data_IF_216700279850
#
_entry.id   IF_216700279850
#
_cell.length_a   1.000
_cell.length_b   1.000
_cell.length_c   1.000
_cell.angle_alpha   90.00
_cell.angle_beta   90.00
_cell.angle_gamma   90.00
#
_symmetry.space_group_name_H-M   'P 1'
#
loop_
_entity.id
_entity.type
_entity.pdbx_description
1 polymer ?
#
# COMPACT_ATOMS: atom_id res chain seq x y z
N UNK A 1 19.32 -16.22 16.75
CA UNK A 1 18.64 -17.30 16.33
C UNK A 1 17.20 -17.26 16.86
N UNK A 2 16.00 -17.00 15.98
CA UNK A 2 14.84 -15.94 15.97
C UNK A 2 13.47 -17.67 16.83
N UNK A 3 12.96 -17.19 17.88
CA UNK A 3 12.78 -17.84 19.01
C UNK A 3 11.08 -17.87 18.72
N UNK A 4 10.83 -19.25 18.65
CA UNK A 4 9.04 -19.68 18.59
C UNK A 4 8.38 -19.23 19.41
N UNK A 5 7.48 -18.17 18.87
CA UNK A 5 6.55 -17.82 20.24
C UNK A 5 5.46 -18.08 20.15
N UNK A 6 4.66 -18.71 18.75
CA UNK A 6 3.30 -19.12 19.08
C UNK A 6 3.13 -20.20 17.68
N UNK A 7 2.44 -20.83 17.65
CA UNK A 7 1.62 -22.01 16.44
C UNK A 7 0.67 -22.72 16.77
N UNK A 8 0.27 -23.20 15.62
CA UNK A 8 -1.00 -24.32 15.87
C UNK A 8 -0.87 -25.81 15.47
N UNK A 9 -1.64 -26.62 15.92
CA UNK A 9 -1.64 -27.75 15.84
C UNK A 9 -2.45 -28.59 14.48
N UNK A 10 -3.40 -27.62 13.94
CA UNK A 10 -3.98 -28.03 12.79
C UNK A 10 -4.93 -26.45 12.61
N UNK A 11 -5.80 -26.32 11.77
CA UNK A 11 -6.43 -25.21 11.25
C UNK A 11 -7.31 -24.47 12.53
N UNK A 12 -7.11 -23.48 12.21
CA UNK A 12 -7.64 -22.25 12.55
C UNK A 12 -9.79 -21.93 12.08
N UNK A 13 -9.96 -20.92 12.94
CA UNK A 13 -11.16 -20.44 12.11
C UNK A 13 -10.38 -18.68 12.21
N UNK A 14 -10.61 -17.79 11.15
CA UNK A 14 -10.17 -16.66 11.50
C UNK A 14 -10.28 -15.51 12.66
N UNK A 15 -9.53 -15.34 13.43
CA UNK A 15 -9.27 -14.33 14.64
C UNK A 15 -9.62 -15.03 16.09
N UNK A 16 -9.82 -17.05 15.40
CA UNK A 16 -10.21 -17.83 16.46
C UNK A 16 -8.81 -18.12 17.56
N UNK A 17 -8.70 -17.45 18.26
CA UNK A 17 -7.62 -17.19 19.49
C UNK A 17 -6.97 -18.39 20.53
N UNK A 18 -8.21 -19.16 20.61
CA UNK A 18 -8.20 -19.82 22.42
C UNK A 18 -8.81 -21.59 22.07
N UNK A 19 -8.14 -21.85 20.32
CA UNK A 19 -8.66 -23.11 19.84
C UNK A 19 -7.18 -24.24 20.33
N UNK A 20 -6.11 -23.61 20.51
CA UNK A 20 -4.99 -24.29 21.58
C UNK A 20 -4.14 -23.29 22.33
N UNK A 21 -3.79 -24.08 22.96
CA UNK A 21 -3.15 -23.20 24.03
C UNK A 21 -2.10 -22.52 23.43
N UNK A 22 -1.16 -22.85 22.26
CA UNK A 22 0.17 -22.83 21.60
C UNK A 22 0.13 -21.80 20.16
N UNK A 23 -1.38 -21.33 20.37
CA UNK A 23 -1.29 -20.18 19.83
C UNK A 23 -1.08 -18.45 20.78
N UNK A 24 -0.57 -19.01 22.21
CA UNK A 24 -0.07 -17.96 22.39
C UNK A 24 1.05 -18.24 23.19
N UNK A 25 2.04 -16.58 22.84
CA UNK A 25 3.35 -16.76 23.52
C UNK A 25 3.15 -16.76 25.00
N UNK A 26 4.53 -16.96 25.74
CA UNK A 26 4.68 -16.31 26.86
C UNK A 26 4.95 -14.96 27.50
N UNK A 27 4.39 -14.57 27.90
CA UNK A 27 4.90 -12.89 28.03
C UNK A 27 5.78 -12.69 27.72
N UNK A 28 6.01 -11.62 26.51
CA UNK A 28 7.40 -10.57 26.01
C UNK A 28 7.45 -9.40 27.00
N UNK A 29 8.29 -8.81 27.22
CA UNK A 29 8.96 -7.59 27.48
C UNK A 29 8.94 -6.53 26.45
N UNK A 30 8.17 -5.78 25.83
CA UNK A 30 8.72 -4.90 25.08
C UNK A 30 9.06 -3.72 25.41
N UNK A 31 10.09 -3.06 24.88
CA UNK A 31 10.49 -1.47 25.53
C UNK A 31 9.78 -1.03 24.32
N UNK A 32 9.14 0.63 25.03
CA UNK A 32 8.40 1.84 23.91
C UNK A 32 8.91 1.96 23.04
N UNK A 33 8.84 2.36 21.82
CA UNK A 33 9.81 2.61 19.99
C UNK A 33 10.22 1.99 20.08
N UNK A 34 10.53 0.52 20.49
CA UNK A 34 11.84 -0.72 19.71
C UNK A 34 10.88 -1.25 19.26
N UNK A 35 11.73 -1.49 17.72
CA UNK A 35 10.99 -2.33 16.34
C UNK A 35 11.26 -3.96 16.78
N UNK A 36 10.89 -4.89 17.06
CA UNK A 36 11.06 -6.23 16.85
C UNK A 36 10.99 -7.02 15.71
N UNK A 37 11.74 -7.80 15.18
CA UNK A 37 11.04 -8.76 14.53
C UNK A 37 9.96 -10.09 14.68
N UNK A 38 9.44 -9.77 13.75
CA UNK A 38 8.29 -11.02 13.58
C UNK A 38 8.71 -11.90 12.56
N UNK A 39 8.51 -13.22 12.16
CA UNK A 39 8.66 -13.71 11.11
C UNK A 39 7.25 -14.71 11.23
N UNK A 40 6.46 -14.88 10.23
CA UNK A 40 5.37 -15.97 10.06
C UNK A 40 5.49 -16.71 9.24
N UNK A 41 5.58 -18.36 9.78
CA UNK A 41 5.77 -19.31 8.74
C UNK A 41 4.26 -19.79 8.39
N UNK A 42 3.76 -19.34 7.87
CA UNK A 42 2.25 -19.93 7.02
C UNK A 42 2.35 -21.11 6.28
N UNK A 43 1.98 -22.31 5.83
CA UNK A 43 1.73 -23.47 5.31
C UNK A 43 0.26 -23.87 5.14
N UNK A 44 -0.07 -23.87 3.57
CA UNK A 44 -1.32 -24.37 3.25
C UNK A 44 -1.10 -25.55 3.25
N UNK A 45 -2.55 -26.69 3.60
CA UNK A 45 -2.80 -27.41 3.01
C UNK A 45 -3.96 -27.79 2.11
N UNK A 46 -5.15 -27.38 2.74
CA UNK A 46 -6.71 -27.52 1.67
C UNK A 46 -7.33 -26.31 2.38
N UNK A 47 -8.09 -25.38 2.08
CA UNK A 47 -9.36 -24.64 2.21
C UNK A 47 -8.78 -23.23 1.91
N UNK A 48 -9.48 -22.29 3.03
CA UNK A 48 -9.44 -20.70 2.85
C UNK A 48 -8.31 -20.59 3.82
N UNK A 49 -7.26 -19.80 3.51
CA UNK A 49 -5.88 -19.27 4.20
C UNK A 49 -5.92 -18.21 4.83
N UNK A 50 -5.39 -17.91 6.05
CA UNK A 50 -5.39 -16.61 6.70
C UNK A 50 -4.34 -16.58 7.81
N UNK A 51 -3.30 -15.23 8.02
CA UNK A 51 -2.33 -15.30 9.16
C UNK A 51 -3.54 -13.96 9.93
N UNK A 52 -3.33 -14.16 11.35
CA UNK A 52 -3.47 -12.83 12.00
C UNK A 52 -2.50 -12.85 12.94
N UNK A 53 -1.85 -11.64 13.34
CA UNK A 53 -0.95 -11.64 15.16
C UNK A 53 -1.86 -10.54 15.97
N UNK A 54 -2.07 -10.93 16.80
CA UNK A 54 -2.92 -9.94 18.29
C UNK A 54 -1.98 -10.43 19.17
N UNK A 55 -1.87 -9.03 20.06
CA UNK A 55 -1.53 -8.65 21.23
C UNK A 55 -2.54 -8.68 22.17
N UNK A 56 -2.15 -8.96 23.62
CA UNK A 56 -2.46 -8.37 24.74
C UNK A 56 -1.61 -8.23 25.93
N UNK A 57 -1.82 -6.76 26.90
CA UNK A 57 -0.99 -6.49 27.83
C UNK A 57 -1.73 -6.55 29.05
N UNK A 58 -1.05 -5.66 30.05
CA UNK A 58 -1.72 -5.09 31.40
C UNK A 58 -3.09 -4.14 30.88
N UNK A 59 -2.65 -3.45 30.14
CA UNK A 59 -4.03 -2.35 30.00
C UNK A 59 -4.06 -2.33 28.52
N UNK A 60 -3.88 -3.41 27.68
CA UNK A 60 -4.34 -3.23 26.78
C UNK A 60 -5.19 -4.95 25.80
N UNK A 61 -6.65 -4.52 25.39
CA UNK A 61 -7.32 -5.83 25.35
C UNK A 61 -6.80 -6.25 24.15
N UNK A 62 -6.84 -7.42 24.10
CA UNK A 62 -6.78 -8.46 22.83
C UNK A 62 -7.44 -7.62 21.40
N UNK A 63 -6.65 -7.66 20.81
CA UNK A 63 -6.87 -6.91 19.73
C UNK A 63 -5.51 -7.31 18.45
N UNK A 64 -6.07 -7.33 17.20
CA UNK A 64 -5.00 -7.60 16.01
C UNK A 64 -4.00 -6.65 16.12
N UNK A 65 -2.60 -6.69 15.53
CA UNK A 65 -1.78 -5.75 15.72
C UNK A 65 -2.11 -5.40 13.98
N UNK A 66 -2.97 -4.09 14.23
CA UNK A 66 -2.59 -3.50 12.04
C UNK A 66 -1.43 -2.91 12.21
N UNK A 67 -1.76 -2.48 10.90
CA UNK A 67 -0.63 -2.14 9.95
C UNK A 67 0.30 -1.08 10.42
N UNK A 68 -0.41 -0.09 11.67
CA UNK A 68 0.30 0.96 12.17
C UNK A 68 1.68 0.44 12.69
N UNK A 69 1.69 -0.47 13.49
CA UNK A 69 2.33 -1.46 13.73
C UNK A 69 3.38 -2.20 13.65
N UNK A 70 2.83 -2.50 12.40
CA UNK A 70 4.02 -3.47 11.26
C UNK A 70 4.71 -2.80 10.59
N UNK A 71 6.01 -3.38 10.19
CA UNK A 71 6.79 -2.72 9.06
C UNK A 71 7.27 -4.00 8.41
N UNK A 72 7.86 -3.68 7.48
CA UNK A 72 8.40 -4.87 6.15
C UNK A 72 10.04 -4.91 6.73
N UNK A 73 9.92 -6.06 7.29
CA UNK A 73 11.61 -6.25 7.48
C UNK A 73 12.86 -6.35 6.27
N UNK A 74 13.50 -5.91 6.62
CA UNK A 74 14.90 -5.66 5.80
C UNK A 74 15.66 -5.95 6.73
N UNK A 75 16.59 -7.07 6.10
CA UNK A 75 17.50 -8.24 7.19
C UNK A 75 19.08 -6.85 7.31
N UNK A 76 19.14 -5.91 6.70
CA UNK A 76 20.59 -4.86 6.22
C UNK A 76 20.18 -3.61 7.21
N UNK A 77 18.99 -3.24 7.55
CA UNK A 77 18.52 -2.04 8.07
C UNK A 77 18.34 -1.51 9.33
N UNK A 78 18.75 -0.91 9.92
CA UNK A 78 18.19 -0.57 11.21
C UNK A 78 17.47 1.13 10.79
N UNK A 79 16.15 1.66 11.05
CA UNK A 79 15.20 2.26 11.32
C UNK A 79 15.51 3.40 12.08
N UNK A 80 15.88 4.14 12.43
CA UNK A 80 15.35 5.44 13.23
C UNK A 80 14.12 6.45 12.90
N UNK A 81 13.78 6.33 13.97
CA UNK A 81 12.05 7.19 13.95
C UNK A 81 12.57 8.29 14.12
N UNK A 82 12.19 9.31 13.61
CA UNK A 82 11.77 11.10 13.56
C UNK A 82 10.74 10.63 13.65
N UNK A 83 9.94 11.31 14.85
CA UNK A 83 8.07 11.87 14.31
C UNK A 83 8.16 13.36 14.04
N UNK A 84 7.82 13.11 12.80
CA UNK A 84 7.46 15.08 12.10
C UNK A 84 6.73 16.14 13.33
N UNK A 85 6.43 15.55 13.93
CA UNK A 85 6.19 16.97 15.19
C UNK A 85 7.31 17.32 16.13
N UNK A 86 8.38 16.30 16.51
CA UNK A 86 9.84 16.91 16.35
C UNK A 86 10.64 17.98 15.52
N UNK A 87 10.10 18.13 14.15
CA UNK A 87 11.02 18.37 13.35
C UNK A 87 10.08 19.90 12.63
N UNK A 88 11.36 21.09 12.86
CA UNK A 88 11.01 22.05 12.56
C UNK A 88 10.48 22.21 10.81
N UNK A 89 9.21 23.12 10.68
CA UNK A 89 8.80 22.88 9.25
C UNK A 89 10.02 23.99 8.65
N UNK A 90 10.47 24.11 7.65
CA UNK A 90 11.01 25.05 6.43
C UNK A 90 9.95 25.78 6.22
N UNK A 91 8.76 25.80 6.35
CA UNK A 91 7.66 26.66 5.97
C UNK A 91 6.38 25.97 6.60
N UNK A 92 5.61 27.17 6.71
CA UNK A 92 4.34 26.56 7.25
C UNK A 92 3.04 27.31 6.84
N UNK A 93 2.28 26.93 6.47
CA UNK A 93 1.19 27.70 6.15
C UNK A 93 -0.26 26.93 7.04
N UNK A 94 -1.03 27.71 7.57
CA UNK A 94 -2.70 27.28 8.45
C UNK A 94 -3.47 27.98 8.07
N UNK A 95 -4.91 27.28 7.74
CA UNK A 95 -5.96 28.34 7.16
C UNK A 95 -6.48 29.25 8.25
N UNK A 96 -6.55 28.34 9.39
CA UNK A 96 -7.59 28.94 10.75
C UNK A 96 -5.95 28.74 11.78
N UNK A 97 -5.27 29.88 12.58
CA UNK A 97 -4.99 29.53 13.52
C UNK A 97 -3.25 29.08 12.91
N UNK A 98 -2.22 29.16 14.31
CA UNK A 98 -1.35 27.73 13.85
C UNK A 98 -1.75 26.32 13.56
N UNK A 99 -0.70 25.96 13.15
CA UNK A 99 -0.90 24.56 13.40
C UNK A 99 -0.13 23.88 14.83
N UNK A 100 -0.47 22.91 14.81
CA UNK A 100 -0.06 22.48 16.45
C UNK A 100 0.66 21.39 16.36
N UNK A 101 1.29 21.33 17.40
CA UNK A 101 2.22 20.03 17.42
C UNK A 101 1.81 18.81 18.81
N UNK A 102 1.68 18.12 18.36
CA UNK A 102 1.22 17.19 19.90
C UNK A 102 -0.20 17.53 20.26
N UNK A 103 -1.33 18.27 19.43
CA UNK A 103 -3.06 18.49 19.45
C UNK A 103 -3.43 18.82 18.65
N UNK A 104 -4.67 18.52 18.57
CA UNK A 104 -5.52 19.22 17.30
C UNK A 104 -5.22 20.19 16.82
N UNK A 105 -5.86 21.23 15.97
CA UNK A 105 -6.25 22.46 15.39
C UNK A 105 -7.06 23.01 16.47
N UNK A 106 -6.50 24.11 17.35
CA UNK A 106 -7.24 25.05 18.38
C UNK A 106 -7.35 26.67 18.17
N UNK A 107 -7.60 27.06 16.64
CA UNK A 107 -7.86 27.78 15.95
C UNK A 107 -7.47 29.12 16.46
N UNK A 108 -7.13 29.47 17.44
CA UNK A 108 -6.65 31.10 17.95
C UNK A 108 -5.37 31.11 18.33
N UNK A 109 -4.57 30.76 19.33
CA UNK A 109 -3.47 30.65 20.16
C UNK A 109 -2.57 29.25 19.80
N UNK A 110 -1.62 29.38 19.99
CA UNK A 110 -0.37 28.16 20.00
C UNK A 110 -0.39 27.49 21.13
N UNK A 111 -0.93 26.08 20.86
CA UNK A 111 -0.81 25.49 21.74
C UNK A 111 -2.61 25.39 22.85
N UNK A 112 -3.43 25.82 22.05
CA UNK A 112 -4.78 25.73 22.69
C UNK A 112 -5.78 24.60 21.85
N UNK A 113 -5.11 24.20 21.24
CA UNK A 113 -5.54 22.67 20.26
C UNK A 113 -5.77 21.30 21.66
N UNK A 114 -6.94 20.49 21.21
CA UNK A 114 -7.34 19.81 22.46
C UNK A 114 -6.57 18.29 21.64
N UNK A 115 -7.25 17.30 22.70
CA UNK A 115 -6.27 15.85 22.53
C UNK A 115 -7.27 15.49 21.18
N UNK A 116 -5.99 15.46 20.05
CA UNK A 116 -6.43 14.46 18.43
C UNK A 116 -6.93 13.05 19.08
N UNK A 117 -7.90 13.29 18.01
CA UNK A 117 -8.72 11.82 17.87
C UNK A 117 -9.05 12.27 16.58
N UNK A 118 -8.94 10.77 16.17
CA UNK A 118 -9.83 10.08 14.75
C UNK A 118 -10.61 8.85 15.22
N UNK A 119 -11.77 9.03 14.50
CA UNK A 119 -12.41 7.59 14.76
C UNK A 119 -12.63 7.13 16.14
N UNK A 120 -12.31 8.29 16.94
CA UNK A 120 -11.88 7.80 18.71
C UNK A 120 -10.87 7.25 18.96
N UNK A 121 -9.96 6.77 17.99
CA UNK A 121 -8.31 6.49 18.60
C UNK A 121 -7.53 8.27 18.91
N UNK A 122 -7.29 7.86 19.98
CA UNK A 122 -5.91 9.09 20.67
C UNK A 122 -4.89 8.37 19.99
N UNK A 123 -3.82 10.16 19.45
CA UNK A 123 -2.31 9.53 19.40
C UNK A 123 -1.55 10.42 19.66
N UNK A 124 -0.33 10.13 20.31
CA UNK A 124 0.55 10.42 21.53
C UNK A 124 1.49 11.55 20.72
N UNK A 125 1.67 11.14 19.00
CA UNK A 125 2.67 11.97 18.33
C UNK A 125 1.65 12.77 17.30
N UNK A 126 1.59 13.95 17.14
CA UNK A 126 0.27 14.71 15.67
C UNK A 126 0.78 15.47 15.42
N UNK A 127 0.13 15.91 14.40
CA UNK A 127 -0.23 17.57 13.72
C UNK A 127 -1.18 17.36 13.91
N UNK A 128 -1.65 19.04 14.25
CA UNK A 128 -2.98 19.60 13.75
C UNK A 128 -3.11 20.52 13.21
N UNK A 129 -3.54 20.40 11.83
CA UNK A 129 -3.79 21.73 10.75
C UNK A 129 -5.80 21.81 10.32
N UNK A 130 -5.49 23.23 9.97
CA UNK A 130 -7.02 23.58 9.03
C UNK A 130 -6.82 24.16 7.69
N UNK A 131 -7.56 23.38 7.04
CA UNK A 131 -7.72 23.48 5.66
C UNK A 131 -7.59 25.03 5.64
N UNK A 132 -6.97 26.07 4.66
CA UNK A 132 -5.78 25.15 3.39
C UNK A 132 -4.65 25.41 4.63
N UNK A 133 -3.84 24.36 4.92
CA UNK A 133 -2.84 24.10 5.09
C UNK A 133 -1.54 23.37 4.45
N UNK A 134 -0.51 23.99 4.44
CA UNK A 134 0.79 23.22 4.00
C UNK A 134 2.13 23.39 5.18
N UNK A 135 2.52 22.60 4.90
CA UNK A 135 3.51 22.08 6.02
C UNK A 135 4.70 21.59 5.23
N UNK A 136 6.33 22.50 5.10
CA UNK A 136 7.26 21.85 3.98
C UNK A 136 8.24 21.17 5.27
N UNK A 137 8.80 20.30 4.92
CA UNK A 137 10.46 19.81 6.00
C UNK A 137 11.15 19.75 4.94
N UNK A 138 12.61 19.56 5.10
CA UNK A 138 13.72 19.35 4.53
C UNK A 138 13.96 18.39 4.95
N UNK A 139 14.10 17.21 4.06
CA UNK A 139 14.45 15.68 4.06
C UNK A 139 16.10 15.47 4.02
N UNK A 140 16.35 16.04 3.09
CA UNK A 140 18.41 16.26 2.85
C UNK A 140 18.75 14.78 2.55
N UNK A 141 17.78 13.93 2.04
CA UNK A 141 18.45 12.57 1.62
C UNK A 141 18.19 11.63 2.51
N UNK A 142 18.01 12.24 4.13
CA UNK A 142 18.47 11.35 5.05
C UNK A 142 17.25 10.00 5.56
N UNK A 143 15.98 9.97 5.27
CA UNK A 143 15.17 9.47 5.17
C UNK A 143 14.94 8.60 4.01
N UNK A 144 14.36 7.29 4.43
CA UNK A 144 13.54 6.40 3.25
C UNK A 144 12.30 6.07 3.28
N UNK A 145 11.24 6.45 4.72
CA UNK A 145 9.81 6.43 4.23
C UNK A 145 9.31 7.76 4.99
N UNK A 146 8.13 7.62 4.87
CA UNK A 146 7.18 8.38 5.55
C UNK A 146 6.15 7.84 5.85
N UNK A 147 5.40 7.90 6.87
CA UNK A 147 4.25 7.17 7.73
C UNK A 147 3.41 8.43 8.21
N UNK A 148 1.78 7.80 8.48
CA UNK A 148 1.30 8.79 8.69
C UNK A 148 -0.45 7.98 9.14
N UNK A 149 -0.96 8.34 9.92
CA UNK A 149 -2.79 7.62 9.73
C UNK A 149 -3.37 9.48 9.93
N UNK A 150 -4.41 9.40 9.00
CA UNK A 150 -4.88 10.59 8.37
C UNK A 150 -6.38 10.72 8.78
N UNK A 151 -6.77 11.54 8.93
CA UNK A 151 -8.77 11.99 9.16
C UNK A 151 -9.06 13.63 9.67
N UNK A 152 -9.93 13.52 9.16
CA UNK A 152 -10.65 14.65 9.78
C UNK A 152 -10.88 14.64 11.35
N UNK A 153 -10.26 15.73 12.51
CA UNK A 153 -10.06 15.44 13.57
C UNK A 153 -11.76 15.83 14.23
N UNK A 154 -11.98 14.80 15.32
CA UNK A 154 -13.41 13.68 15.65
C UNK A 154 -13.94 15.36 16.46
N UNK A 155 -13.62 16.46 16.94
CA UNK A 155 -14.02 17.53 17.96
C UNK A 155 -14.88 18.55 16.66
N UNK A 156 -14.95 18.30 14.94
CA UNK A 156 -15.46 18.48 14.22
C UNK A 156 -16.67 17.69 14.29
N UNK A 157 -16.33 16.47 14.18
CA UNK A 157 -17.54 16.03 14.07
C UNK A 157 -17.49 15.07 12.61
N UNK A 158 -19.04 15.39 11.94
CA UNK A 158 -19.37 15.51 10.40
C UNK A 158 -19.29 16.84 9.58
N UNK A 159 -18.90 17.49 10.40
CA UNK A 159 -19.37 18.75 9.74
C UNK A 159 -18.25 19.46 8.64
N UNK A 160 -17.15 19.15 8.42
CA UNK A 160 -15.84 19.28 7.80
C UNK A 160 -15.54 18.23 6.37
N UNK A 161 -14.48 18.84 5.45
CA UNK A 161 -14.23 18.15 4.90
C UNK A 161 -13.15 18.22 4.46
N UNK A 162 -12.39 17.15 4.06
CA UNK A 162 -10.58 17.50 3.99
C UNK A 162 -9.93 16.55 3.01
N UNK A 163 -8.95 17.22 2.34
CA UNK A 163 -8.26 16.02 1.24
C UNK A 163 -6.64 16.63 1.67
N UNK A 164 -5.82 15.32 1.91
CA UNK A 164 -4.93 14.83 2.21
C UNK A 164 -3.73 14.98 0.88
N UNK A 165 -2.58 15.26 0.81
CA UNK A 165 -1.75 15.39 0.00
C UNK A 165 -0.15 15.31 0.69
N UNK A 166 0.21 14.14 0.05
CA UNK A 166 1.82 14.51 0.45
C UNK A 166 2.75 14.57 -1.31
N UNK A 167 3.60 15.50 -0.89
CA UNK A 167 4.55 16.17 -2.22
C UNK A 167 6.13 15.59 -2.03
N UNK A 168 6.48 14.99 -2.45
CA UNK A 168 8.01 14.72 -2.37
C UNK A 168 8.89 15.63 -3.72
N UNK A 169 9.56 16.60 -3.09
CA UNK A 169 10.22 17.83 -4.00
C UNK A 169 9.48 17.81 -5.22
N UNK A 170 8.50 18.04 -4.97
CA UNK A 170 6.81 19.00 -6.27
C UNK A 170 6.18 17.84 -6.51
N UNK A 171 6.76 16.45 -6.54
CA UNK A 171 5.97 15.63 -6.85
C UNK A 171 4.78 15.23 -6.19
N UNK A 172 3.36 15.20 -6.39
CA UNK A 172 2.39 14.21 -5.76
C UNK A 172 2.32 12.87 -5.74
N UNK A 173 3.21 12.66 -4.40
CA UNK A 173 3.03 11.03 -4.39
C UNK A 173 1.27 10.49 -3.25
N UNK A 174 1.04 11.23 -2.44
CA UNK A 174 -0.20 10.70 -1.61
C UNK A 174 -1.21 11.74 -2.02
N UNK A 175 -2.67 10.83 -2.37
CA UNK A 175 -3.30 12.37 -2.34
C UNK A 175 -4.78 11.03 -1.49
N UNK A 176 -5.69 11.41 -0.30
CA UNK A 176 -6.51 10.66 0.33
C UNK A 176 -8.04 10.58 -0.59
N UNK A 177 -7.95 11.50 -0.99
CA UNK A 177 -9.41 11.86 -1.81
C UNK A 177 -9.93 12.63 -0.79
N UNK A 178 -11.39 13.28 -0.49
CA UNK A 178 -12.31 13.66 0.62
C UNK A 178 -12.62 12.51 1.74
N UNK A 179 -12.00 13.43 2.92
CA UNK A 179 -11.91 12.64 4.03
C UNK A 179 -13.15 13.18 4.74
N UNK A 180 -14.06 12.88 5.32
CA UNK A 180 -15.15 13.34 6.96
C UNK A 180 -14.76 12.48 7.93
N UNK A 181 -15.27 12.92 9.04
CA UNK A 181 -15.68 12.70 10.14
C UNK A 181 -16.32 11.31 10.12
N UNK A 182 -17.19 10.78 8.98
CA UNK A 182 -17.49 9.31 9.12
C UNK A 182 -16.75 8.39 8.16
N UNK A 183 -15.53 8.86 7.43
CA UNK A 183 -14.35 7.98 6.81
C UNK A 183 -13.63 7.59 7.85
N UNK A 184 -13.61 5.78 7.59
CA UNK A 184 -11.74 5.57 7.94
C UNK A 184 -10.70 5.81 8.49
N UNK A 185 -9.92 5.65 8.71
CA UNK A 185 -8.70 6.22 8.99
C UNK A 185 -8.16 5.94 7.83
N UNK A 186 -7.34 7.06 7.30
CA UNK A 186 -5.99 6.21 6.18
C UNK A 186 -4.89 6.64 6.94
N UNK A 187 -4.66 5.49 6.59
CA UNK A 187 -3.05 5.13 6.41
C UNK A 187 -2.14 5.48 5.04
N UNK A 188 -0.68 6.72 5.41
CA UNK A 188 0.15 7.16 4.39
C UNK A 188 1.22 6.17 4.60
N UNK A 189 1.64 5.37 3.49
CA UNK A 189 2.73 5.13 3.80
C UNK A 189 3.87 5.54 2.35
N UNK A 190 4.59 6.63 2.53
CA UNK A 190 5.41 7.03 0.91
C UNK A 190 7.02 6.63 1.05
N UNK A 191 7.14 6.28 -0.08
CA UNK A 191 8.83 6.22 -0.04
C UNK A 191 9.50 7.70 -0.12
N UNK A 192 10.43 8.05 1.16
CA UNK A 192 10.68 9.43 0.94
C UNK A 192 12.58 9.19 0.73
N UNK A 193 13.01 8.29 -0.33
CA UNK A 193 14.40 8.02 0.04
C UNK A 193 14.98 8.97 -1.29
N UNK A 194 15.76 9.58 -0.62
CA UNK A 194 16.65 10.47 -1.56
C UNK A 194 16.21 12.16 -1.73
N UNK A 195 14.55 11.76 -1.43
CA UNK A 195 13.88 13.37 -1.22
C UNK A 195 14.65 14.37 -0.52
N UNK A 196 14.19 15.66 -1.13
CA UNK A 196 15.05 16.77 -0.01
C UNK A 196 14.45 17.54 0.39
N UNK A 197 12.65 17.43 0.17
CA UNK A 197 11.48 18.42 0.47
C UNK A 197 10.60 17.64 0.65
N UNK A 198 9.75 17.19 1.91
CA UNK A 198 8.37 16.76 2.38
C UNK A 198 7.55 18.26 2.59
N UNK A 199 6.59 17.80 1.76
CA UNK A 199 4.99 18.69 1.86
C UNK A 199 4.16 17.78 1.72
N UNK A 200 3.55 18.65 3.41
CA UNK A 200 2.10 17.85 3.85
C UNK A 200 1.17 19.10 3.83
N UNK A 201 0.36 18.65 2.97
CA UNK A 201 -0.68 19.28 2.48
C UNK A 201 -2.52 18.95 2.75
N UNK A 202 -3.00 20.13 3.00
CA UNK A 202 -5.01 19.64 3.22
C UNK A 202 -5.26 20.81 3.05
N UNK A 203 -6.14 20.35 2.03
CA UNK A 203 -7.37 20.99 1.28
C UNK A 203 -9.18 20.94 1.91
N UNK A 204 -9.19 21.35 1.25
CA UNK A 204 -11.42 21.75 1.52
C UNK A 204 -11.47 20.12 0.99
N UNK A 205 -11.98 19.49 0.89
CA UNK A 205 -12.61 17.97 0.51
C UNK A 205 -13.67 18.10 -0.57
N UNK A 206 -13.95 19.06 -0.79
CA UNK A 206 -14.85 19.46 -2.34
C UNK A 206 -16.44 20.46 -1.59
N UNK A 207 -16.83 20.86 -0.06
CA UNK A 207 -17.49 22.15 0.08
C UNK A 207 -16.63 23.37 0.70
N UNK A 208 -16.91 24.06 1.40
CA UNK A 208 -16.05 24.99 2.24
C UNK A 208 -15.15 24.61 3.11
N UNK A 209 -14.55 26.15 3.76
CA UNK A 209 -13.56 25.30 4.55
C UNK A 209 -13.40 25.18 5.89
N UNK A 210 -15.58 25.77 6.32
CA UNK A 210 -15.86 25.61 7.79
C UNK A 210 -15.53 24.11 8.45
N UNK A 211 -15.41 23.84 9.74
CA UNK A 211 -14.83 22.83 10.48
C UNK A 211 -13.78 21.89 9.79
N UNK A 212 -12.53 22.11 8.61
CA UNK A 212 -11.90 21.40 8.10
C UNK A 212 -10.37 21.03 8.96
N UNK A 213 -10.55 20.87 10.17
CA UNK A 213 -9.59 20.42 11.09
C UNK A 213 -9.35 19.15 10.69
N UNK A 214 -7.97 18.97 10.43
CA UNK A 214 -7.60 17.88 9.92
C UNK A 214 -6.02 17.37 10.34
N UNK A 215 -6.15 16.16 10.91
CA UNK A 215 -4.78 15.46 11.22
C UNK A 215 -3.92 14.55 10.64
N UNK A 216 -2.89 15.13 10.93
CA UNK A 216 -1.42 13.98 10.83
C UNK A 216 -0.95 12.97 12.04
N UNK A 217 -1.90 12.57 12.28
CA UNK A 217 -1.67 11.57 13.19
C UNK A 217 -0.65 10.56 13.23
N UNK A 218 0.42 10.07 14.09
CA UNK A 218 1.30 9.08 14.24
C UNK A 218 2.45 9.39 12.69
N UNK A 219 2.65 10.89 12.30
CA UNK A 219 3.25 11.53 11.30
C UNK A 219 4.73 11.31 11.73
N UNK A 220 5.64 9.90 10.50
CA UNK A 220 7.00 10.16 11.01
C UNK A 220 7.42 9.54 9.90
N UNK A 221 8.98 9.82 10.00
CA UNK A 221 10.22 9.51 8.83
C UNK A 221 10.80 8.38 9.52
N UNK A 222 11.34 7.69 8.31
CA UNK A 222 12.26 6.55 8.62
C UNK A 222 13.42 6.99 8.05
N UNK A 223 14.71 7.26 8.77
CA UNK A 223 16.21 7.27 8.05
C UNK A 223 16.43 6.33 7.16
N UNK A 224 16.94 6.43 5.80
CA UNK A 224 17.01 5.56 4.47
C UNK A 224 18.07 4.56 5.39
N UNK A 225 18.08 3.44 5.15
CA UNK A 225 19.00 1.92 5.45
C UNK A 225 20.38 2.41 5.49
N UNK A 226 21.12 2.65 6.33
CA UNK A 226 22.96 2.74 6.00
C UNK A 226 22.88 0.96 6.11
N UNK A 227 23.51 0.17 5.18
CA UNK A 227 23.88 -0.99 5.68
C UNK A 227 25.00 -0.99 6.59
N UNK A 228 24.42 -1.48 7.85
CA UNK A 228 25.01 -1.57 8.48
C UNK A 228 26.66 -2.78 8.60
N UNK A 229 27.22 -2.67 8.45
CA UNK A 229 28.23 -3.73 8.59
C UNK A 229 28.03 -5.15 9.40
N UNK A 230 28.13 -5.98 7.95
CA UNK A 230 27.62 -7.23 8.54
C UNK A 230 27.41 -7.68 9.86
N UNK A 231 26.23 -8.50 10.48
CA UNK A 231 26.20 -8.80 12.00
C UNK A 231 26.93 -9.74 12.30
N UNK A 232 28.27 -9.81 12.09
CA UNK A 232 29.27 -10.77 13.20
C UNK A 232 27.93 -11.69 13.89
N UNK A 233 27.58 -12.72 13.84
CA UNK A 233 26.87 -13.73 14.89
C UNK A 233 28.06 -13.68 15.75
N UNK A 234 28.14 -13.40 17.10
CA UNK A 234 28.93 -14.12 18.44
C UNK A 234 27.90 -14.77 18.89
N UNK A 235 28.67 -15.88 18.84
CA UNK A 235 27.55 -16.89 19.84
C UNK A 235 27.90 -16.50 21.22
N UNK A 236 26.85 -16.83 22.02
CA UNK A 236 27.04 -16.44 23.71
C UNK A 236 28.63 -17.28 23.98
N UNK A 237 29.26 -15.99 24.88
CA UNK A 237 30.29 -16.47 25.80
C UNK A 237 30.76 -17.87 26.60
N UNK A 238 31.07 -19.06 25.92
CA UNK A 238 32.07 -19.64 27.12
C UNK A 238 33.69 -19.36 27.55
N UNK A 239 33.59 -19.30 28.88
CA UNK A 239 35.31 -18.72 29.12
C UNK A 239 36.00 -19.07 28.82
N UNK A 240 37.23 -19.09 28.20
CA UNK A 240 38.47 -18.55 28.90
C UNK A 240 39.52 -17.98 28.09
N UNK A 241 40.76 -17.11 28.87
CA UNK A 241 41.55 -16.28 28.04
C UNK A 241 42.38 -16.45 26.95
N UNK A 242 42.60 -15.23 26.45
CA UNK A 242 44.28 -14.39 26.00
C UNK A 242 44.33 -13.40 25.03
N UNK A 243 45.22 -12.59 25.01
CA UNK A 243 44.78 -11.04 24.48
C UNK A 243 45.26 -10.58 23.38
N UNK A 244 44.73 -10.14 22.32
CA UNK A 244 45.14 -9.58 20.79
C UNK A 244 46.24 -9.04 20.27
N UNK A 245 46.54 -8.83 19.37
CA UNK A 245 47.39 -7.54 19.00
C UNK A 245 46.59 -6.56 17.93
N UNK A 246 47.12 -5.70 17.86
CA UNK A 246 46.45 -4.49 17.26
C UNK A 246 47.30 -4.26 15.89
N UNK A 247 46.33 -4.30 14.57
CA UNK A 247 47.43 -3.46 13.39
C UNK A 247 46.85 -2.45 12.84
N UNK A 248 47.66 -1.83 12.53
CA UNK A 248 47.31 0.03 12.15
C UNK A 248 46.62 -0.39 10.62
N UNK A 249 45.77 0.67 10.44
CA UNK A 249 45.44 0.77 8.68
C UNK A 249 46.23 1.54 8.31
N UNK A 250 46.45 1.42 6.75
CA UNK A 250 46.87 2.45 5.40
C UNK A 250 46.09 2.32 4.48
N UNK A 251 45.92 3.54 4.31
CA UNK A 251 45.17 3.79 3.41
C UNK A 251 45.45 3.55 1.46
N UNK A 252 45.10 3.44 0.84
CA UNK A 252 44.97 2.62 -0.52
C UNK A 252 44.38 3.74 -1.38
N UNK A 253 44.80 4.30 -2.42
CA UNK A 253 43.95 4.78 -3.43
C UNK A 253 42.54 4.34 -4.15
N UNK A 254 41.80 5.12 -4.59
CA UNK A 254 40.33 4.29 -5.05
C UNK A 254 40.67 3.79 -6.16
N UNK A 255 40.09 2.67 -6.55
CA UNK A 255 40.06 1.85 -7.86
C UNK A 255 38.85 2.57 -9.18
N UNK A 256 39.73 2.48 -10.06
CA UNK A 256 38.94 3.30 -11.67
C UNK A 256 38.01 2.50 -11.37
N UNK A 257 36.70 3.03 -12.10
CA UNK A 257 35.67 2.55 -12.05
C UNK A 257 35.35 1.31 -13.52
N UNK A 258 34.77 0.29 -13.06
CA UNK A 258 35.01 -0.50 -13.62
C UNK A 258 32.98 -0.63 -14.59
N UNK A 259 32.95 -0.75 -15.83
CA UNK A 259 32.10 -0.77 -16.37
C UNK A 259 30.56 -1.71 -15.69
N UNK A 260 29.84 -0.89 -14.77
CA UNK A 260 28.46 -1.47 -14.00
C UNK A 260 27.90 -2.33 -15.17
N UNK A 261 27.62 -3.82 -14.51
CA UNK A 261 26.67 -4.45 -14.63
C UNK A 261 25.21 -3.83 -15.45
N UNK A 262 24.46 -3.88 -16.55
CA UNK A 262 23.33 -3.45 -16.61
C UNK A 262 22.39 -4.36 -15.14
N UNK A 263 21.60 -3.28 -14.75
CA UNK A 263 20.31 -3.72 -13.79
C UNK A 263 20.07 -4.95 -13.82
N UNK A 264 19.52 -5.88 -13.27
CA UNK A 264 19.01 -7.07 -12.90
C UNK A 264 17.29 -6.72 -13.31
N UNK A 265 16.35 -7.41 -14.42
CA UNK A 265 15.28 -7.20 -14.45
C UNK A 265 14.35 -7.75 -13.17
N UNK A 266 13.87 -7.02 -12.65
CA UNK A 266 12.59 -6.91 -11.32
C UNK A 266 10.95 -7.47 -11.66
N UNK A 267 10.89 -8.88 -10.88
CA UNK A 267 10.10 -9.37 -11.39
C UNK A 267 9.05 -8.75 -10.26
N UNK A 268 7.27 -8.27 -10.95
CA UNK A 268 6.41 -8.02 -10.35
C UNK A 268 5.55 -9.41 -9.92
N UNK A 269 4.97 -9.23 -9.45
CA UNK A 269 3.75 -10.11 -9.12
C UNK A 269 2.96 -9.92 -8.14
N UNK A 270 1.43 -9.33 -8.42
CA UNK A 270 0.71 -8.91 -7.55
C UNK A 270 -1.05 -9.54 -7.94
N UNK A 271 -1.86 -9.13 -7.02
CA UNK A 271 -3.11 -9.94 -7.49
C UNK A 271 -3.75 -9.11 -6.99
N UNK A 272 -5.13 -9.08 -7.64
CA UNK A 272 -6.14 -8.39 -7.40
C UNK A 272 -6.89 -8.51 -5.93
N UNK A 273 -6.72 -8.11 -4.69
CA UNK A 273 -6.83 -7.78 -3.66
C UNK A 273 -8.19 -7.17 -2.43
N UNK A 274 -9.51 -6.58 -3.83
CA UNK A 274 -10.50 -6.49 -3.20
C UNK A 274 -11.71 -6.18 -4.03
N UNK A 275 -13.05 -6.40 -3.55
CA UNK A 275 -13.66 -7.03 -4.68
C UNK A 275 -14.05 -5.17 -5.51
N UNK A 276 -13.44 -4.52 -4.87
CA UNK A 276 -13.97 -3.38 -6.24
C UNK A 276 -12.61 -2.76 -7.02
N UNK A 277 -11.31 -3.71 -6.97
CA UNK A 277 -10.44 -3.88 -7.83
C UNK A 277 -11.03 -5.05 -8.82
N UNK A 278 -11.73 -5.59 -8.98
CA UNK A 278 -12.34 -5.93 -10.55
C UNK A 278 -13.85 -6.18 -10.31
N UNK A 279 -14.52 -5.59 -11.66
CA UNK A 279 -16.04 -6.12 -11.65
C UNK A 279 -16.18 -6.31 -13.11
N UNK A 280 -17.73 -6.81 -13.63
CA UNK A 280 -18.24 -6.70 -14.74
C UNK A 280 -19.01 -5.74 -14.82
N UNK A 281 -19.41 -4.89 -16.20
CA UNK A 281 -19.94 -4.23 -16.57
C UNK A 281 -20.86 -4.66 -17.90
N UNK A 282 -22.38 -4.71 -18.26
CA UNK A 282 -22.92 -4.99 -19.09
C UNK A 282 -23.14 -3.55 -20.27
N UNK A 283 -22.52 -3.75 -21.45
CA UNK A 283 -22.64 -2.60 -22.44
C UNK A 283 -23.55 -2.09 -22.67
N UNK A 284 -24.77 -2.90 -22.39
CA UNK A 284 -26.42 -2.21 -23.03
C UNK A 284 -27.20 -1.33 -22.61
N UNK A 285 -26.51 -1.69 -21.04
CA UNK A 285 -27.41 -0.51 -19.85
C UNK A 285 -25.98 0.14 -18.90
N UNK A 286 -24.76 -0.39 -18.85
CA UNK A 286 -23.97 -0.05 -17.80
C UNK A 286 -24.08 -0.49 -16.56
N UNK A 287 -24.56 -1.28 -16.32
CA UNK A 287 -24.83 -2.21 -15.22
C UNK A 287 -23.73 -2.36 -14.56
N UNK A 288 -22.57 -2.03 -13.39
CA UNK A 288 -22.14 -2.46 -13.30
C UNK A 288 -21.63 -3.62 -11.40
N UNK A 289 -20.80 -4.22 -11.67
CA UNK A 289 -20.86 -5.80 -10.54
C UNK A 289 -19.44 -5.80 -10.34
N UNK A 290 -19.60 -5.53 -8.56
CA UNK A 290 -18.17 -5.66 -8.14
C UNK A 290 -18.16 -6.81 -7.10
N UNK A 291 -19.02 -7.60 -6.84
CA UNK A 291 -19.15 -8.85 -6.00
C UNK A 291 -19.43 -10.06 -6.67
N UNK A 292 -19.44 -9.92 -7.83
CA UNK A 292 -19.47 -11.45 -8.61
C UNK A 292 -18.37 -12.64 -8.51
N UNK A 293 -18.78 -13.51 -8.11
CA UNK A 293 -17.38 -14.58 -7.92
C UNK A 293 -17.15 -14.71 -9.55
N UNK A 294 -17.86 -14.49 -10.73
CA UNK A 294 -17.17 -15.04 -11.86
C UNK A 294 -17.67 -13.80 -12.69
N UNK A 295 -16.34 -13.52 -13.23
CA UNK A 295 -15.86 -12.56 -14.52
C UNK A 295 -15.93 -13.07 -15.81
N UNK A 296 -16.72 -12.44 -16.56
CA UNK A 296 -17.25 -12.85 -17.92
C UNK A 296 -16.24 -11.92 -19.13
N UNK A 297 -15.71 -12.47 -19.57
CA UNK A 297 -14.41 -11.69 -20.44
C UNK A 297 -15.35 -12.15 -21.82
N UNK A 298 -15.77 -11.23 -22.20
CA UNK A 298 -16.51 -11.31 -24.21
C UNK A 298 -17.61 -10.76 -23.45
N UNK A 299 -18.96 -11.47 -23.73
CA UNK A 299 -20.05 -11.53 -23.88
C UNK A 299 -20.69 -13.01 -22.34
N UNK A 300 -21.87 -12.18 -21.97
CA UNK A 300 -22.34 -13.42 -20.94
C UNK A 300 -24.15 -13.38 -21.97
N UNK A 301 -24.35 -14.66 -22.11
CA UNK A 301 -25.19 -15.22 -22.96
C UNK A 301 -26.07 -14.56 -24.19
N UNK A 302 -24.67 -13.82 -24.75
CA UNK A 302 -24.72 -12.64 -26.03
C UNK A 302 -25.00 -11.54 -25.76
N UNK A 303 -25.12 -11.01 -24.63
CA UNK A 303 -24.78 -9.32 -24.20
C UNK A 303 -23.49 -9.23 -23.30
N UNK A 304 -23.29 -8.33 -24.58
CA UNK A 304 -21.84 -8.28 -24.52
C UNK A 304 -21.16 -7.45 -23.13
N UNK A 305 -20.13 -7.55 -22.43
CA UNK A 305 -20.01 -7.28 -21.20
C UNK A 305 -18.81 -7.15 -21.34
N UNK A 306 -18.01 -5.63 -20.73
CA UNK A 306 -16.65 -5.01 -20.23
C UNK A 306 -15.90 -5.42 -18.65
N UNK A 307 -14.99 -6.40 -18.62
CA UNK A 307 -14.22 -6.71 -17.39
C UNK A 307 -12.86 -5.97 -17.35
N UNK A 308 -13.61 -5.26 -16.21
CA UNK A 308 -12.12 -3.99 -14.75
C UNK A 308 -11.40 -5.23 -14.09
N UNK A 309 -10.16 -5.19 -14.75
CA UNK A 309 -9.40 -5.60 -13.20
C UNK A 309 -7.86 -4.38 -12.72
N UNK A 310 -7.93 -4.17 -12.11
CA UNK A 310 -7.35 -3.46 -11.12
C UNK A 310 -5.85 -3.48 -10.13
N UNK A 311 -4.84 -3.87 -10.26
CA UNK A 311 -3.49 -3.42 -9.62
C UNK A 311 -3.58 -2.63 -8.75
N UNK A 312 -2.90 -2.85 -7.58
CA UNK A 312 -2.51 -1.87 -6.45
C UNK A 312 -1.30 -1.54 -6.28
N UNK A 313 -0.54 -0.68 -5.72
CA UNK A 313 0.14 -0.43 -5.35
C UNK A 313 1.67 -0.52 -6.24
N UNK A 314 1.15 -0.50 -7.38
CA UNK A 314 3.01 -1.25 -8.61
C UNK A 314 4.21 -0.64 -8.16
N UNK A 315 5.06 -1.18 -7.75
CA UNK A 315 6.35 -0.53 -7.34
C UNK A 315 6.98 -0.51 -9.28
N UNK A 316 6.47 0.04 -10.09
CA UNK A 316 7.22 0.05 -11.43
C UNK A 316 7.61 1.68 -11.67
N UNK A 317 8.89 2.00 -11.83
CA UNK A 317 8.89 3.33 -11.58
C UNK A 317 9.01 4.15 -13.02
N UNK A 318 8.76 5.13 -12.88
CA UNK A 318 8.47 5.83 -14.42
C UNK A 318 9.47 6.10 -15.26
N UNK A 319 8.70 5.52 -16.64
CA UNK A 319 9.49 4.84 -17.54
C UNK A 319 10.39 3.76 -17.36
N UNK A 320 10.24 2.99 -16.68
CA UNK A 320 10.90 1.88 -16.88
C UNK A 320 10.32 0.64 -17.61
N UNK A 321 11.45 0.84 -18.12
CA UNK A 321 11.32 -0.44 -19.54
C UNK A 321 11.02 -1.87 -19.08
N UNK A 322 9.49 -2.09 -20.04
CA UNK A 322 8.79 -3.46 -19.55
C UNK A 322 9.48 -4.27 -20.02
N UNK A 323 9.99 -5.54 -19.88
CA UNK A 323 10.80 -7.00 -20.11
C UNK A 323 9.80 -7.73 -21.03
N UNK A 324 8.62 -7.96 -20.07
CA UNK A 324 7.49 -8.85 -20.25
C UNK A 324 6.27 -8.27 -19.35
N UNK A 325 4.94 -8.50 -19.80
CA UNK A 325 3.76 -8.54 -18.72
C UNK A 325 2.67 -9.62 -19.53
N UNK A 326 1.98 -10.01 -18.48
CA UNK A 326 0.83 -10.51 -18.56
C UNK A 326 -0.15 -11.15 -17.36
N UNK A 327 -1.56 -11.31 -17.53
CA UNK A 327 -2.10 -11.83 -17.02
C UNK A 327 -2.08 -12.96 -16.67
N UNK A 328 -1.93 -13.83 -15.66
CA UNK A 328 -2.59 -14.99 -14.86
C UNK A 328 -4.08 -15.44 -14.50
N UNK A 329 -5.20 -16.42 -14.86
CA UNK A 329 -6.05 -15.94 -14.61
C UNK A 329 -6.52 -17.88 -14.55
N UNK A 330 -7.45 -17.98 -13.02
CA UNK A 330 -7.79 -19.22 -13.10
C UNK A 330 -9.43 -19.30 -13.66
N UNK A 331 -9.23 -20.25 -14.21
CA UNK A 331 -11.21 -20.54 -14.90
C UNK A 331 -11.72 -20.54 -14.20
N UNK A 332 -12.72 -19.77 -14.28
CA UNK A 332 -14.19 -20.16 -13.11
C UNK A 332 -14.96 -21.50 -13.33
N UNK A 333 -14.83 -21.38 -14.76
CA UNK A 333 -15.77 -22.51 -15.19
C UNK A 333 -15.06 -23.07 -17.03
N UNK A 334 -15.54 -24.32 -17.24
CA UNK A 334 -15.32 -24.80 -18.44
C UNK A 334 -16.20 -23.66 -19.50
N UNK A 335 -15.41 -23.45 -20.47
CA UNK A 335 -16.31 -22.17 -21.48
C UNK A 335 -15.18 -23.01 -22.79
N UNK A 336 -16.30 -23.01 -23.71
CA UNK A 336 -16.15 -23.42 -24.99
C UNK A 336 -16.82 -22.27 -26.26
N UNK A 337 -16.07 -22.61 -27.63
CA UNK A 337 -17.04 -21.94 -28.79
C UNK A 337 -15.41 -21.10 -28.95
N UNK A 338 -16.30 -20.15 -30.23
CA UNK A 338 -15.13 -18.91 -30.45
C UNK A 338 -15.26 -17.83 -29.67
N UNK A 339 -14.13 -17.63 -29.45
CA UNK A 339 -13.64 -16.34 -28.83
C UNK A 339 -12.50 -14.78 -29.48
N UNK A 340 -12.84 -13.75 -29.09
CA UNK A 340 -12.02 -12.76 -29.35
C UNK A 340 -11.74 -11.60 -28.75
N UNK A 341 -10.65 -11.07 -28.18
CA UNK A 341 -10.95 -10.33 -26.65
C UNK A 341 -9.76 -9.42 -27.30
N UNK A 342 -9.93 -8.38 -26.94
CA UNK A 342 -9.29 -6.87 -26.69
C UNK A 342 -8.58 -6.19 -25.39
N UNK A 343 -7.40 -6.61 -24.82
CA UNK A 343 -7.19 -5.58 -23.57
C UNK A 343 -6.64 -4.40 -23.87
N UNK A 344 -7.13 -3.12 -22.78
CA UNK A 344 -6.42 -2.00 -23.12
C UNK A 344 -6.51 -1.71 -21.19
N UNK A 345 -5.51 -0.55 -21.16
CA UNK A 345 -4.73 -0.04 -19.63
C UNK A 345 -6.32 1.19 -19.47
N UNK A 346 -6.62 1.31 -18.64
CA UNK A 346 -6.81 2.66 -17.71
C UNK A 346 -5.95 3.36 -18.17
N UNK A 347 -5.96 4.61 -19.39
CA UNK A 347 -4.95 5.59 -19.94
C UNK A 347 -4.84 6.89 -18.86
N UNK A 348 -4.92 6.43 -17.30
CA UNK A 348 -4.54 7.62 -16.48
C UNK A 348 -3.10 7.26 -15.86
N UNK A 349 -2.90 8.06 -14.66
CA UNK A 349 -1.11 7.79 -14.14
C UNK A 349 -1.91 6.54 -12.88
N UNK A 350 -2.90 7.18 -12.10
CA UNK A 350 -2.76 6.27 -11.20
C UNK A 350 -4.67 5.91 -10.79
N UNK A 351 -4.83 4.34 -11.32
CA UNK A 351 -6.36 4.08 -11.75
C UNK A 351 -7.42 3.96 -10.32
N UNK A 352 -8.09 4.77 -10.22
CA UNK A 352 -8.99 4.77 -9.10
C UNK A 352 -10.07 3.58 -9.56
N UNK A 353 -10.38 3.17 -8.12
CA UNK A 353 -10.91 1.66 -7.50
C UNK A 353 -12.43 1.57 -8.58
N UNK A 354 -13.23 0.46 -8.93
CA UNK A 354 -14.62 0.41 -9.52
C UNK A 354 -15.83 0.84 -9.03
N UNK A 355 -16.63 1.01 -9.10
CA UNK A 355 -17.76 1.48 -8.56
C UNK A 355 -18.82 1.20 -9.15
N UNK A 356 -20.31 0.59 -8.50
CA UNK A 356 -21.28 0.51 -8.97
C UNK A 356 -21.91 1.67 -9.78
N UNK A 357 -21.78 2.24 -10.26
CA UNK A 357 -21.79 3.65 -11.02
C UNK A 357 -21.87 3.23 -12.64
N UNK A 358 -22.93 3.46 -13.30
CA UNK A 358 -23.75 3.17 -14.84
C UNK A 358 -22.26 3.43 -15.50
N UNK A 359 -21.81 2.80 -16.08
CA UNK A 359 -20.75 3.22 -17.02
C UNK A 359 -19.26 2.72 -16.54
N UNK A 360 -19.30 2.67 -15.06
CA UNK A 360 -17.76 2.82 -14.21
C UNK A 360 -16.73 2.13 -15.23
N UNK A 361 -16.53 1.19 -16.12
CA UNK A 361 -15.51 0.34 -16.95
C UNK A 361 -15.73 0.90 -18.61
N UNK A 362 -16.66 0.84 -18.88
CA UNK A 362 -16.88 1.37 -20.13
C UNK A 362 -16.81 2.85 -20.40
N UNK A 363 -16.77 3.85 -19.49
CA UNK A 363 -16.28 4.93 -19.99
C UNK A 363 -15.27 5.25 -19.80
N UNK A 364 -14.09 4.58 -19.36
CA UNK A 364 -13.02 4.54 -18.70
C UNK A 364 -11.69 4.98 -20.28
N UNK A 365 -10.79 6.06 -19.99
CA UNK A 365 -9.54 6.16 -21.55
C UNK A 365 -9.27 5.15 -21.35
N UNK A 366 -9.20 4.75 -22.58
CA UNK A 366 -8.27 3.81 -22.42
C UNK A 366 -6.80 3.83 -23.58
N UNK A 367 -5.82 3.01 -23.17
CA UNK A 367 -4.41 2.83 -24.24
C UNK A 367 -4.87 1.86 -25.09
N UNK A 368 -3.44 2.09 -26.24
CA UNK A 368 -3.83 1.75 -27.11
C UNK A 368 -4.05 0.12 -26.89
N UNK A 369 -4.82 -0.95 -27.57
CA UNK A 369 -5.11 -2.49 -27.13
C UNK A 369 -3.71 -3.13 -28.07
N UNK A 370 -4.05 -4.50 -27.20
CA UNK A 370 -3.31 -5.71 -27.50
C UNK A 370 -4.42 -6.10 -27.95
N UNK A 371 -4.64 -6.74 -29.36
CA UNK A 371 -5.35 -8.25 -29.56
C UNK A 371 -5.28 -9.48 -29.00
N UNK A 372 -6.17 -10.26 -28.77
CA UNK A 372 -6.28 -11.61 -28.09
C UNK A 372 -7.07 -12.53 -29.21
N UNK A 373 -6.67 -12.70 -30.41
CA UNK A 373 -7.97 -13.54 -31.42
C UNK A 373 -7.17 -15.13 -30.87
N UNK A 374 -8.52 -15.89 -31.01
CA UNK A 374 -8.64 -17.12 -30.98
C UNK A 374 -8.42 -17.78 -29.75
N UNK A 375 -8.94 -16.78 -28.70
CA UNK A 375 -9.02 -17.20 -27.14
C UNK A 375 -9.24 -18.20 -27.11
N UNK A 376 -8.41 -19.11 -26.52
CA UNK A 376 -8.57 -21.26 -26.34
C UNK A 376 -9.59 -21.23 -25.31
N UNK A 377 -10.13 -22.15 -25.56
CA UNK A 377 -11.42 -23.04 -25.03
C UNK A 377 -11.12 -23.00 -23.18
N UNK A 378 -11.36 -22.31 -22.10
CA UNK A 378 -11.31 -22.69 -20.69
C UNK A 378 -11.73 -24.25 -20.40
N UNK A 379 -11.09 -24.62 -19.37
CA UNK A 379 -11.39 -25.98 -18.66
C UNK A 379 -11.12 -25.37 -17.20
N UNK A 380 -12.41 -25.71 -16.38
CA UNK A 380 -12.31 -25.54 -14.70
C UNK A 380 -11.37 -25.56 -14.44
N UNK A 381 -11.28 -24.44 -13.61
CA UNK A 381 -9.71 -24.86 -12.18
C UNK A 381 -8.26 -24.46 -13.13
N UNK A 382 -8.27 -24.78 -14.42
CA UNK A 382 -6.49 -24.36 -14.79
C UNK A 382 -6.60 -22.82 -15.16
N UNK A 383 -5.07 -22.66 -15.00
CA UNK A 383 -4.96 -21.42 -15.05
C UNK A 383 -4.26 -20.95 -16.28
N UNK A 384 -4.93 -19.76 -16.85
CA UNK A 384 -4.48 -19.64 -18.57
C UNK A 384 -3.77 -18.23 -18.12
N UNK A 385 -3.33 -17.61 -19.22
CA UNK A 385 -2.39 -16.49 -19.14
C UNK A 385 -2.58 -15.62 -20.93
N UNK A 386 -2.62 -14.30 -20.83
CA UNK A 386 -3.57 -13.53 -21.71
C UNK A 386 -1.82 -13.62 -22.41
N UNK A 387 -1.66 -12.86 -24.10
CA UNK A 387 -0.76 -12.29 -24.40
C UNK A 387 -0.09 -11.70 -24.22
N UNK A 388 1.57 -10.95 -24.52
CA UNK A 388 1.85 -10.46 -23.83
C UNK A 388 1.53 -8.83 -23.57
N UNK A 389 1.30 -8.29 -22.62
CA UNK A 389 0.51 -6.79 -22.66
C UNK A 389 1.69 -5.53 -22.20
N UNK A 390 2.67 -6.53 -22.28
CA UNK A 390 3.92 -5.09 -22.29
C UNK A 390 4.38 -3.77 -22.67
N UNK A 391 3.48 -3.76 -23.98
CA UNK A 391 2.77 -2.70 -24.47
C UNK A 391 1.80 -1.26 -23.52
N UNK A 392 0.61 -2.01 -23.13
CA UNK A 392 0.05 -1.60 -22.57
C UNK A 392 0.58 -0.95 -21.28
N UNK A 393 1.33 -1.71 -20.65
CA UNK A 393 2.23 -1.42 -19.63
C UNK A 393 2.95 -0.39 -19.67
N UNK A 394 3.94 -0.12 -20.92
CA UNK A 394 4.87 0.51 -21.27
C UNK A 394 4.25 1.66 -21.54
N UNK A 395 3.36 1.65 -21.97
CA UNK A 395 2.30 3.41 -22.60
C UNK A 395 2.26 3.85 -21.30
N UNK A 396 1.25 3.25 -20.00
CA UNK A 396 0.75 3.15 -18.95
C UNK A 396 2.64 4.43 -18.26
N UNK A 397 3.15 3.61 -17.71
CA UNK A 397 4.59 3.75 -17.02
C UNK A 397 5.44 4.84 -17.52
N UNK A 398 5.38 5.07 -19.19
CA UNK A 398 5.81 6.16 -19.57
C UNK A 398 5.16 7.44 -19.92
N UNK A 399 3.99 7.30 -18.79
CA UNK A 399 3.20 8.55 -18.37
C UNK A 399 4.24 9.73 -18.04
N UNK A 400 4.14 10.59 -18.07
CA UNK A 400 4.58 11.94 -17.11
C UNK A 400 4.26 12.29 -15.71
N UNK A 401 2.93 11.71 -15.17
CA UNK A 401 2.71 11.30 -14.38
C UNK A 401 2.39 10.21 -13.62
N UNK A 402 3.10 9.05 -14.32
CA UNK A 402 3.03 7.78 -13.63
C UNK A 402 3.95 8.19 -12.40
N UNK A 403 3.68 7.19 -11.41
CA UNK A 403 4.30 7.22 -9.90
C UNK A 403 5.02 6.03 -9.73
N UNK A 404 6.06 5.11 -8.94
CA UNK A 404 5.99 4.13 -8.80
C UNK A 404 4.97 4.11 -7.60
N UNK A 405 4.41 2.87 -7.45
CA UNK A 405 3.27 2.96 -6.25
C UNK A 405 1.42 3.59 -7.05
N UNK A 406 1.81 3.65 -8.35
CA UNK A 406 0.59 4.06 -8.76
C UNK A 406 -0.37 2.83 -9.32
N UNK A 407 -1.64 2.77 -8.80
CA UNK A 407 -2.63 1.21 -9.50
C UNK A 407 -2.72 1.29 -10.99
N UNK A 408 -2.80 0.22 -11.64
CA UNK A 408 -2.77 0.17 -12.96
C UNK A 408 -4.30 -0.73 -13.05
N UNK A 409 -5.34 0.18 -14.25
CA UNK A 409 -6.57 -0.33 -14.28
C UNK A 409 -6.39 -1.33 -15.60
N UNK A 410 -6.94 -1.94 -16.09
CA UNK A 410 -7.44 -2.70 -17.20
C UNK A 410 -8.53 -3.01 -17.22
N UNK A 411 -8.60 -3.26 -18.96
CA UNK A 411 -10.30 -3.16 -19.39
C UNK A 411 -10.41 -3.87 -20.59
N UNK A 412 -10.81 -4.98 -20.86
CA UNK A 412 -11.09 -6.22 -21.92
C UNK A 412 -12.79 -6.59 -21.98
N UNK A 413 -12.81 -6.08 -23.49
CA UNK A 413 -13.44 -6.20 -24.09
C UNK A 413 -13.39 -7.68 -25.09
N UNK A 414 -14.78 -7.57 -25.72
CA UNK A 414 -14.50 -8.61 -26.86
C UNK A 414 -16.14 -9.57 -27.47
N UNK A 415 -15.87 -10.67 -27.58
CA UNK A 415 -16.63 -11.06 -28.31
C UNK A 415 -16.86 -13.43 -27.28
N UNK A 416 -17.44 -14.07 -28.07
CA UNK A 416 -17.41 -15.21 -27.19
C UNK A 416 -17.63 -14.84 -25.62
N UNK A 417 -17.72 -16.36 -25.08
CA UNK A 417 -17.21 -16.42 -23.48
C UNK A 417 -16.28 -16.76 -22.79
N UNK A 418 -15.56 -15.90 -22.18
CA UNK A 418 -14.59 -17.10 -21.06
C UNK A 418 -14.57 -16.87 -19.95
N UNK A 419 -14.75 -17.58 -18.53
CA UNK A 419 -15.45 -17.65 -17.37
C UNK A 419 -13.95 -17.49 -16.80
N UNK A 420 -13.62 -16.58 -15.71
CA UNK A 420 -12.48 -16.34 -14.74
C UNK A 420 -13.06 -15.92 -13.31
N UNK A 421 -12.40 -16.62 -12.41
CA UNK A 421 -12.31 -16.20 -10.84
C UNK A 421 -12.59 -14.94 -10.68
N UNK A 422 -12.89 -14.16 -9.78
CA UNK A 422 -13.15 -12.85 -9.25
C UNK A 422 -12.14 -13.31 -7.81
N UNK A 423 -11.95 -12.17 -7.53
CA UNK A 423 -11.61 -11.97 -5.91
C UNK A 423 -12.45 -12.57 -5.19
N UNK A 424 -13.86 -12.28 -5.40
CA UNK A 424 -15.16 -12.79 -4.15
C UNK A 424 -15.31 -14.58 -4.66
N UNK A 425 -14.60 -14.84 -5.77
CA UNK A 425 -14.74 -16.49 -5.47
C UNK A 425 -13.45 -16.81 -4.53
N UNK A 426 -12.57 -16.16 -3.92
CA UNK A 426 -11.15 -16.70 -3.49
C UNK A 426 -9.94 -17.30 -4.21
N UNK A 427 -10.17 -17.11 -5.38
CA UNK A 427 -9.21 -17.25 -6.20
C UNK A 427 -8.65 -15.88 -6.95
N UNK A 428 -7.73 -15.41 -6.19
CA UNK A 428 -7.25 -14.49 -7.01
C UNK A 428 -6.77 -14.22 -8.18
N UNK A 429 -6.81 -13.25 -9.13
CA UNK A 429 -6.41 -13.12 -10.94
C UNK A 429 -5.08 -12.34 -10.69
#
# INVERSE_FOLDING_TARGET
MAQKLAWVKGATDIQQWDKYPEQQSSSIFLEAGKLYYIEALHKEESGADYISAAWSGPDLPQQVINEQYLYVYSPNNTYTITYVSDLNPTAATNGWGPYERDTSNGENSAGDGNTLTLNGVTYARRLGVHAHSELRYALNGQYGRFLADIGEDDEVGSNGSVNFYVYLDDALLYSSGALTGNSDIQFVDVDVANANELRLIVTNGGDNINYDHADWANARLLTAATASPTPTFTPLPTATNTPAPVATATFTPPPTATPTTPPEAQVIDVQVISSSDDADEYLDNGSVTLNNQVLTLGALQGRANAVGIRFRELPIPQGATIVDAYFEFTAATTSTGAAALEIYGHAINDSIRFRQTTGNISSRPRTSKVDWPNVEPFTDAQKYRTPGIKAIVQELVARPGWLSGNNMAFIILGNGTRSIASYDRGWSV
#
